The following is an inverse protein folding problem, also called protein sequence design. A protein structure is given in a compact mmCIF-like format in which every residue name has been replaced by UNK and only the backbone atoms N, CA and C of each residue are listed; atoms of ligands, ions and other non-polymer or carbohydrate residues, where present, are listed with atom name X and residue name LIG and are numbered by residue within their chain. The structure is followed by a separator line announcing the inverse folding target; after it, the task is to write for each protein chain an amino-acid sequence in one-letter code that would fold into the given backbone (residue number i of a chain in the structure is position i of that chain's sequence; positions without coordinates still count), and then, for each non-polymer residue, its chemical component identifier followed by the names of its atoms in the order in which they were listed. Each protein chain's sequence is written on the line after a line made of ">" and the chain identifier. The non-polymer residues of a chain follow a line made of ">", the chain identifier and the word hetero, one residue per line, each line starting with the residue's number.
data_IF_769642609041
#
_entry.id   IF_769642609041
#
_cell.length_a   1.000
_cell.length_b   1.000
_cell.length_c   1.000
_cell.angle_alpha   90.00
_cell.angle_beta   90.00
_cell.angle_gamma   90.00
#
_symmetry.space_group_name_H-M   'P 1'
#
loop_
_entity.id
_entity.type
_entity.pdbx_description
1 polymer ?
#
# COMPACT_ATOMS: atom_id res chain seq x y z
N UNK A 1 -21.34 -66.85 54.45
CA UNK A 1 -22.00 -65.35 53.48
C UNK A 1 -21.24 -65.39 52.38
N UNK A 2 -20.71 -66.16 51.03
CA UNK A 2 -20.47 -65.42 50.01
C UNK A 2 -20.51 -64.66 49.12
N UNK A 3 -20.01 -63.30 48.65
CA UNK A 3 -20.45 -62.27 47.59
C UNK A 3 -19.43 -61.06 48.19
N UNK A 4 -18.54 -60.76 47.31
CA UNK A 4 -18.68 -59.14 47.37
C UNK A 4 -16.48 -58.97 46.70
N UNK A 5 -16.09 -60.44 46.16
CA UNK A 5 -14.69 -60.12 46.13
C UNK A 5 -14.19 -60.44 43.98
N UNK A 6 -15.73 -60.37 43.40
CA UNK A 6 -15.72 -60.72 41.98
C UNK A 6 -15.88 -59.53 40.87
N UNK A 7 -15.89 -58.07 41.48
CA UNK A 7 -16.07 -56.83 40.77
C UNK A 7 -14.71 -56.27 40.21
N UNK A 8 -13.47 -56.40 40.99
CA UNK A 8 -12.21 -55.65 40.71
C UNK A 8 -11.27 -56.57 39.73
N UNK A 9 -11.17 -57.41 38.97
CA UNK A 9 -10.56 -58.23 38.24
C UNK A 9 -11.07 -57.71 36.30
N UNK A 10 -12.01 -57.06 36.11
CA UNK A 10 -12.08 -57.05 34.71
C UNK A 10 -11.87 -55.42 34.27
N UNK A 11 -11.44 -54.91 35.25
CA UNK A 11 -11.34 -53.23 34.47
C UNK A 11 -9.95 -52.96 34.53
N UNK A 12 -9.13 -53.89 34.88
CA UNK A 12 -7.52 -53.36 34.51
C UNK A 12 -6.51 -53.92 33.32
N UNK A 13 -7.53 -54.58 32.38
CA UNK A 13 -7.01 -54.66 30.67
C UNK A 13 -6.81 -53.77 29.99
N UNK A 14 -7.97 -52.60 30.02
CA UNK A 14 -8.71 -51.87 29.40
C UNK A 14 -8.07 -50.64 29.69
N UNK A 15 -7.82 -50.25 30.93
CA UNK A 15 -6.67 -48.88 31.30
C UNK A 15 -5.42 -48.83 30.98
N UNK A 16 -5.22 -50.15 31.00
CA UNK A 16 -3.88 -50.18 30.44
C UNK A 16 -3.20 -50.03 28.97
N UNK A 17 -3.93 -49.85 28.60
CA UNK A 17 -4.04 -50.58 26.95
C UNK A 17 -4.47 -49.12 26.04
N UNK A 18 -5.88 -48.33 26.94
CA UNK A 18 -5.62 -47.24 26.84
C UNK A 18 -4.19 -46.26 27.41
N UNK A 19 -3.81 -46.00 28.01
CA UNK A 19 -2.54 -45.40 29.16
C UNK A 19 -1.31 -45.66 27.54
N UNK A 20 -1.00 -46.80 27.38
CA UNK A 20 -0.14 -46.93 26.21
C UNK A 20 -0.02 -46.59 24.65
N UNK A 21 -1.74 -46.64 24.42
CA UNK A 21 -2.10 -45.90 23.33
C UNK A 21 -1.85 -44.27 23.31
N UNK A 22 -2.10 -43.56 24.51
CA UNK A 22 -1.88 -42.24 25.31
C UNK A 22 -0.47 -41.32 25.02
N UNK A 23 0.36 -42.52 25.73
CA UNK A 23 1.82 -42.34 25.81
C UNK A 23 2.11 -42.18 24.12
N UNK A 24 1.80 -43.71 23.52
CA UNK A 24 2.79 -43.52 22.27
C UNK A 24 1.97 -41.92 21.63
N UNK A 25 1.11 -41.95 21.41
CA UNK A 25 0.56 -40.39 21.14
C UNK A 25 1.46 -39.29 21.26
N UNK A 26 1.57 -39.19 22.54
CA UNK A 26 2.48 -38.28 23.30
C UNK A 26 3.91 -38.21 22.60
N UNK A 27 4.22 -39.76 22.93
CA UNK A 27 5.99 -39.76 22.13
C UNK A 27 5.62 -39.46 20.72
N UNK A 28 4.83 -39.88 20.05
CA UNK A 28 4.95 -39.10 18.63
C UNK A 28 4.31 -38.27 18.59
N UNK A 29 3.89 -37.25 19.34
CA UNK A 29 3.54 -36.03 19.17
C UNK A 29 5.08 -35.16 19.40
N UNK A 30 5.95 -35.45 20.22
CA UNK A 30 7.00 -34.97 21.08
C UNK A 30 8.28 -35.34 20.07
N UNK A 31 8.35 -36.01 19.05
CA UNK A 31 9.30 -36.19 18.03
C UNK A 31 8.69 -35.51 16.81
N UNK A 32 7.43 -34.92 16.50
CA UNK A 32 7.02 -34.17 15.65
C UNK A 32 7.09 -32.63 15.53
N UNK A 33 6.90 -32.57 16.86
CA UNK A 33 7.72 -30.99 17.49
C UNK A 33 9.14 -30.52 17.19
N UNK A 34 10.00 -31.74 17.64
CA UNK A 34 11.52 -31.18 17.63
C UNK A 34 11.42 -31.44 16.33
N UNK A 35 11.37 -32.02 14.92
CA UNK A 35 11.66 -31.79 13.57
C UNK A 35 10.71 -30.39 12.89
N UNK A 36 9.58 -29.81 13.78
CA UNK A 36 9.10 -28.38 13.11
C UNK A 36 10.21 -27.34 14.18
N UNK A 37 10.86 -27.88 14.95
CA UNK A 37 11.73 -25.89 15.40
C UNK A 37 12.78 -25.91 14.45
N UNK A 38 13.42 -27.27 14.02
CA UNK A 38 14.69 -27.30 13.12
C UNK A 38 14.35 -26.49 11.94
N UNK A 39 13.26 -26.20 11.51
CA UNK A 39 12.86 -26.16 9.84
C UNK A 39 12.67 -23.72 10.28
N UNK A 40 12.33 -24.16 10.87
CA UNK A 40 11.44 -22.36 11.63
C UNK A 40 12.79 -21.81 10.82
N UNK A 41 14.22 -21.98 10.71
CA UNK A 41 15.00 -21.23 10.98
C UNK A 41 14.94 -20.59 9.28
N UNK A 42 14.76 -21.51 8.41
CA UNK A 42 14.78 -21.57 6.58
C UNK A 42 13.52 -20.85 6.27
N UNK A 43 12.61 -21.19 6.82
CA UNK A 43 11.71 -20.23 6.15
C UNK A 43 11.03 -18.61 7.04
N UNK A 44 11.70 -18.59 7.60
CA UNK A 44 11.79 -16.74 7.71
C UNK A 44 12.92 -15.75 7.32
N UNK A 45 14.22 -16.75 6.67
CA UNK A 45 14.73 -16.15 5.63
C UNK A 45 14.43 -16.25 4.08
N UNK A 46 13.77 -17.11 3.79
CA UNK A 46 12.95 -16.95 2.67
C UNK A 46 11.24 -16.14 2.42
N UNK A 47 10.82 -15.77 3.35
CA UNK A 47 10.29 -14.37 3.47
C UNK A 47 10.95 -12.98 3.37
N UNK A 48 11.70 -12.99 3.42
CA UNK A 48 12.74 -11.70 2.90
C UNK A 48 12.84 -11.27 1.59
N UNK A 49 12.74 -12.53 0.82
CA UNK A 49 13.03 -12.27 -0.66
C UNK A 49 11.79 -12.36 -1.37
N UNK A 50 10.73 -11.99 -1.17
CA UNK A 50 9.91 -10.99 -2.36
C UNK A 50 11.11 -10.44 -3.09
N UNK A 51 11.34 -10.28 -4.25
CA UNK A 51 12.37 -9.73 -5.07
C UNK A 51 11.78 -8.06 -5.18
N UNK A 52 12.79 -7.26 -4.21
CA UNK A 52 12.16 -6.09 -4.84
C UNK A 52 12.97 -5.89 -5.90
N UNK A 53 11.88 -5.58 -6.57
CA UNK A 53 11.99 -5.41 -8.26
C UNK A 53 13.36 -4.38 -8.09
N UNK A 54 14.50 -4.97 -8.97
CA UNK A 54 15.45 -4.13 -8.67
C UNK A 54 14.99 -3.09 -9.56
N UNK A 55 15.99 -1.90 -8.88
CA UNK A 55 15.37 -0.34 -9.33
C UNK A 55 15.69 -0.40 -10.71
N UNK A 56 16.28 -0.83 -11.27
CA UNK A 56 16.40 -1.12 -12.82
C UNK A 56 15.17 -1.48 -14.14
N UNK A 57 14.42 -2.56 -13.15
CA UNK A 57 13.39 -2.97 -13.91
C UNK A 57 12.18 -2.53 -13.77
N UNK A 58 12.43 -0.97 -12.54
CA UNK A 58 10.89 -0.68 -11.92
C UNK A 58 10.43 0.02 -13.11
N UNK A 59 8.76 -0.06 -13.49
CA UNK A 59 8.27 0.85 -14.10
C UNK A 59 8.49 2.23 -14.27
N UNK A 60 8.25 3.06 -14.70
CA UNK A 60 8.47 4.38 -14.46
C UNK A 60 7.23 5.12 -13.50
N UNK A 61 6.10 4.16 -13.81
CA UNK A 61 4.72 4.73 -12.63
C UNK A 61 5.40 4.01 -11.30
N UNK A 62 6.18 2.68 -10.90
CA UNK A 62 6.48 2.65 -9.85
C UNK A 62 7.90 3.29 -9.31
N UNK A 63 8.61 3.99 -10.05
CA UNK A 63 9.48 5.13 -9.45
C UNK A 63 8.60 6.62 -8.68
N UNK A 64 7.53 6.35 -9.36
CA UNK A 64 6.58 7.87 -9.22
C UNK A 64 5.78 7.44 -7.65
N UNK A 65 5.18 6.25 -7.90
CA UNK A 65 4.84 5.37 -6.42
C UNK A 65 5.15 5.47 -5.35
N UNK A 66 6.63 5.22 -5.30
CA UNK A 66 7.87 5.44 -4.45
C UNK A 66 7.77 6.81 -3.57
N UNK A 67 8.11 7.87 -4.74
CA UNK A 67 7.99 9.02 -4.58
C UNK A 67 6.65 9.66 -4.02
N UNK A 68 5.15 9.37 -3.87
CA UNK A 68 4.36 9.71 -3.72
C UNK A 68 3.87 9.09 -2.17
N UNK A 69 4.43 7.85 -2.17
CA UNK A 69 3.99 7.14 -0.84
C UNK A 69 5.18 8.32 0.54
N UNK A 70 6.19 8.17 -0.43
CA UNK A 70 7.48 9.20 0.53
C UNK A 70 7.04 10.44 1.23
N UNK A 71 6.74 11.31 -0.04
CA UNK A 71 6.16 12.97 0.00
C UNK A 71 4.80 13.34 0.12
N UNK A 72 4.12 12.22 -0.30
CA UNK A 72 2.06 12.37 -0.35
C UNK A 72 1.50 12.93 0.97
N UNK A 73 0.76 13.39 0.54
CA UNK A 73 -0.17 13.66 1.89
C UNK A 73 -0.88 12.87 2.33
N UNK A 74 -1.11 12.54 3.56
CA UNK A 74 -2.14 11.18 3.71
C UNK A 74 -3.89 11.94 3.72
N UNK A 75 -4.51 11.09 2.97
CA UNK A 75 -5.40 11.65 2.63
C UNK A 75 -6.65 10.09 2.81
N UNK A 76 -7.58 9.70 2.23
CA UNK A 76 -9.17 9.17 2.41
C UNK A 76 -9.51 8.85 1.41
N UNK A 77 -9.95 7.70 0.58
CA UNK A 77 -10.83 7.39 -0.60
C UNK A 77 -12.26 7.65 0.27
N UNK A 78 -13.45 8.21 -0.17
CA UNK A 78 -14.72 7.76 0.11
C UNK A 78 -15.28 6.72 -0.13
N UNK A 79 -16.10 5.97 0.58
CA UNK A 79 -16.21 4.68 0.57
C UNK A 79 -16.96 4.21 -1.02
N UNK A 80 -17.52 5.24 -1.24
CA UNK A 80 -18.65 5.00 -2.98
C UNK A 80 -17.70 4.99 -3.69
N UNK A 81 -16.34 5.87 -3.80
CA UNK A 81 -15.51 5.78 -4.75
C UNK A 81 -14.26 4.47 -4.48
N UNK A 82 -14.28 4.21 -3.50
CA UNK A 82 -13.59 3.04 -3.11
C UNK A 82 -14.21 1.77 -3.94
N UNK A 83 -15.87 1.56 -3.44
CA UNK A 83 -16.14 0.74 -4.37
C UNK A 83 -16.63 0.52 -5.52
N UNK A 84 -16.64 1.63 -6.08
CA UNK A 84 -16.71 1.60 -7.95
C UNK A 84 -15.37 1.98 -8.57
N UNK A 85 -13.90 1.92 -7.36
CA UNK A 85 -12.93 1.52 -8.10
C UNK A 85 -12.66 -0.34 -8.08
N UNK A 86 -13.51 -0.57 -7.22
CA UNK A 86 -13.31 -1.94 -6.45
C UNK A 86 -11.91 -2.87 -5.77
N UNK A 87 -12.02 -1.51 -5.17
CA UNK A 87 -10.84 -1.53 -4.20
C UNK A 87 -11.46 -1.91 -2.76
N UNK A 88 -12.98 -2.01 -2.29
CA UNK A 88 -13.23 -2.30 -0.94
C UNK A 88 -14.76 -1.17 -0.93
N UNK A 89 -14.98 -1.45 0.05
CA UNK A 89 -16.73 -0.64 0.62
C UNK A 89 -16.22 0.34 1.53
N UNK A 90 -14.81 0.16 1.90
CA UNK A 90 -14.27 0.97 3.35
C UNK A 90 -14.01 2.46 2.44
N UNK A 91 -13.33 3.19 3.42
CA UNK A 91 -12.54 4.22 3.48
C UNK A 91 -11.07 3.53 2.87
N UNK A 92 -10.65 3.94 2.01
CA UNK A 92 -9.65 3.55 1.50
C UNK A 92 -8.22 4.97 1.79
N UNK A 93 -7.40 4.13 2.78
CA UNK A 93 -6.00 5.26 3.24
C UNK A 93 -5.32 5.25 2.24
N UNK A 94 -4.55 6.23 1.08
CA UNK A 94 -3.69 7.04 0.21
C UNK A 94 -2.82 7.82 0.79
N UNK A 95 -1.78 7.63 0.19
CA UNK A 95 -0.61 8.76 -0.23
C UNK A 95 -0.94 9.63 -1.19
N UNK A 96 -1.31 10.78 -1.62
CA UNK A 96 -1.67 11.28 -2.69
C UNK A 96 -0.65 12.96 -2.79
N UNK A 97 -0.53 12.80 -4.60
CA UNK A 97 0.43 14.40 -4.66
C UNK A 97 -0.99 14.86 -5.73
N UNK A 98 -1.41 16.19 -5.75
CA UNK A 98 -2.24 16.78 -6.26
C UNK A 98 -1.39 17.96 -6.81
N UNK A 99 -1.73 18.28 -8.16
CA UNK A 99 -1.48 19.67 -8.95
C UNK A 99 -2.73 20.32 -9.32
N UNK A 100 -2.91 21.74 -9.29
CA UNK A 100 -4.11 22.65 -10.03
C UNK A 100 -3.54 23.24 -11.44
N UNK A 101 -4.11 23.17 -12.21
CA UNK A 101 -3.67 23.15 -13.99
C UNK A 101 -4.59 24.71 -13.57
N UNK A 102 -3.94 25.66 -14.59
CA UNK A 102 -4.51 26.85 -15.23
C UNK A 102 -6.26 27.00 -14.79
N UNK A 103 -6.66 26.31 -15.83
CA UNK A 103 -7.98 26.15 -16.22
C UNK A 103 -9.12 25.43 -14.74
N UNK A 104 -8.22 25.72 -14.19
CA UNK A 104 -8.78 24.95 -12.53
C UNK A 104 -9.53 23.65 -12.94
N UNK A 105 -8.29 22.52 -13.24
CA UNK A 105 -8.45 21.16 -13.11
C UNK A 105 -7.70 20.90 -11.87
N UNK A 106 -7.94 20.29 -11.08
CA UNK A 106 -7.16 19.31 -10.05
C UNK A 106 -6.44 17.91 -11.19
N UNK A 107 -5.41 17.41 -10.85
CA UNK A 107 -4.72 16.45 -11.64
C UNK A 107 -4.16 15.43 -10.35
N UNK A 108 -4.28 15.08 -9.83
CA UNK A 108 -4.07 13.71 -8.87
C UNK A 108 -3.65 12.43 -9.05
N UNK A 109 -2.73 11.87 -7.72
CA UNK A 109 -2.05 10.59 -7.82
C UNK A 109 -2.18 10.24 -6.34
N UNK A 110 -2.91 9.00 -6.26
CA UNK A 110 -2.94 8.41 -4.98
C UNK A 110 -2.33 7.31 -5.05
N UNK A 111 -1.72 6.83 -4.06
CA UNK A 111 -1.12 5.57 -3.86
C UNK A 111 -1.90 4.81 -2.67
N UNK A 112 -2.85 3.59 -2.81
CA UNK A 112 -2.95 2.87 -1.75
C UNK A 112 -1.89 2.60 -0.18
N UNK A 113 -2.35 2.91 0.64
CA UNK A 113 -1.60 2.60 1.75
C UNK A 113 -1.58 0.83 2.22
N UNK A 114 -2.83 0.63 2.06
CA UNK A 114 -3.77 -0.75 2.29
C UNK A 114 -2.60 -1.62 1.98
N UNK A 115 -1.72 -2.74 2.47
CA UNK A 115 -1.42 -4.09 2.16
C UNK A 115 -2.07 -4.78 1.31
N UNK A 116 -3.60 -4.64 1.52
CA UNK A 116 -4.22 -5.95 1.11
C UNK A 116 -4.99 -5.61 -0.50
N UNK A 117 -4.67 -4.16 -0.26
CA UNK A 117 -5.25 -3.18 -1.60
C UNK A 117 -4.54 -2.46 -2.43
N UNK A 118 -3.45 -3.20 -3.61
CA UNK A 118 -2.15 -2.84 -4.15
C UNK A 118 -2.82 -1.97 -5.67
N UNK A 119 -2.78 -0.69 -5.52
CA UNK A 119 -3.70 -0.03 -6.74
C UNK A 119 -3.20 1.82 -6.67
N UNK A 120 -2.94 2.20 -7.77
CA UNK A 120 -2.66 3.82 -8.20
C UNK A 120 -3.61 4.15 -8.83
N UNK A 121 -4.27 5.10 -8.18
CA UNK A 121 -5.45 5.91 -8.49
C UNK A 121 -4.87 7.34 -9.09
N UNK A 122 -5.09 7.84 -10.26
CA UNK A 122 -4.65 8.87 -11.25
C UNK A 122 -5.88 9.59 -11.37
N UNK A 123 -6.17 11.16 -11.27
CA UNK A 123 -7.40 11.75 -11.21
C UNK A 123 -7.10 12.91 -11.79
N UNK A 124 -7.71 13.43 -12.83
CA UNK A 124 -8.22 14.45 -13.46
C UNK A 124 -9.52 15.37 -13.35
N UNK A 125 -10.03 15.81 -12.02
CA UNK A 125 -10.89 16.87 -12.01
C UNK A 125 -11.13 17.79 -11.48
N UNK A 126 -12.52 18.51 -12.64
CA UNK A 126 -12.71 20.15 -12.24
C UNK A 126 -13.79 20.29 -11.08
N UNK A 127 -13.17 20.86 -10.16
CA UNK A 127 -14.32 21.57 -8.81
C UNK A 127 -15.01 21.98 -9.83
N UNK A 128 -16.27 22.30 -9.50
CA UNK A 128 -17.90 23.32 -10.22
C UNK A 128 -18.34 23.29 -8.77
N UNK A 129 -18.84 25.00 -8.41
CA UNK A 129 -20.08 24.81 -7.96
C UNK A 129 -21.35 25.72 -8.84
N UNK A 130 -22.02 25.37 -8.46
CA UNK A 130 -23.55 25.59 -8.68
C UNK A 130 -24.64 25.69 -7.89
N UNK A 131 -25.10 26.72 -7.62
CA UNK A 131 -25.89 27.85 -7.08
C UNK A 131 -26.15 26.74 -5.30
N UNK A 132 -26.43 25.67 -5.12
CA UNK A 132 -26.73 24.71 -4.01
C UNK A 132 -25.50 23.57 -4.43
N UNK A 133 -24.85 23.57 -4.39
CA UNK A 133 -23.86 22.18 -4.43
C UNK A 133 -22.31 22.58 -5.09
N UNK A 134 -21.32 21.84 -4.41
CA UNK A 134 -19.93 21.95 -5.11
C UNK A 134 -19.64 20.28 -5.53
N UNK A 135 -19.50 20.37 -6.53
CA UNK A 135 -19.67 18.56 -7.11
C UNK A 135 -17.99 18.91 -7.89
N UNK A 136 -17.59 17.60 -8.24
CA UNK A 136 -16.69 17.37 -9.50
C UNK A 136 -16.96 16.47 -10.63
N UNK A 137 -15.96 17.07 -11.93
CA UNK A 137 -16.78 16.86 -12.85
C UNK A 137 -15.39 16.17 -13.55
N UNK A 138 -15.30 15.21 -14.05
CA UNK A 138 -13.87 14.59 -14.92
C UNK A 138 -13.90 13.05 -15.08
N UNK A 139 -12.38 12.60 -14.70
CA UNK A 139 -11.86 10.62 -14.82
C UNK A 139 -11.29 10.42 -14.03
N UNK A 140 -11.09 9.60 -13.88
CA UNK A 140 -10.44 9.14 -12.37
C UNK A 140 -10.30 7.33 -13.43
N UNK A 141 -8.56 6.80 -13.01
CA UNK A 141 -8.13 5.49 -13.96
C UNK A 141 -7.98 4.86 -12.38
N UNK A 142 -8.25 3.99 -12.46
CA UNK A 142 -7.33 2.96 -11.04
C UNK A 142 -6.28 2.10 -12.37
N UNK A 143 -5.17 2.04 -11.50
CA UNK A 143 -3.80 1.14 -12.54
C UNK A 143 -3.57 0.01 -11.16
N UNK A 144 -2.52 -1.17 -11.54
CA UNK A 144 -1.97 -1.68 -10.55
C UNK A 144 -0.81 -1.16 -10.56
N UNK A 145 0.34 -1.31 -10.23
CA UNK A 145 1.57 -1.09 -9.71
C UNK A 145 2.67 -1.03 -11.02
N UNK A 146 1.90 -1.89 -11.92
CA UNK A 146 2.85 -1.92 -13.33
C UNK A 146 2.22 -0.70 -14.08
N UNK A 147 1.13 0.13 -13.70
CA UNK A 147 0.39 1.09 -13.95
C UNK A 147 -0.14 0.76 -15.41
N UNK A 148 -0.58 -0.91 -15.23
CA UNK A 148 -1.53 -0.88 -16.16
C UNK A 148 -3.15 -0.32 -15.69
N UNK A 149 -3.68 -0.26 -16.70
CA UNK A 149 -5.04 0.06 -16.85
C UNK A 149 -6.03 -0.96 -16.13
N UNK A 150 -6.85 -0.42 -15.41
CA UNK A 150 -7.87 -1.70 -14.45
C UNK A 150 -9.20 -1.04 -14.96
N UNK A 151 -9.50 0.13 -14.70
CA UNK A 151 -10.40 0.56 -14.38
C UNK A 151 -10.90 1.82 -14.83
N UNK A 152 -11.49 2.64 -15.77
CA UNK A 152 -12.07 4.01 -16.09
C UNK A 152 -13.08 4.45 -15.12
N UNK A 153 -13.14 5.39 -14.47
CA UNK A 153 -14.06 6.19 -14.06
C UNK A 153 -14.68 7.85 -14.82
N UNK A 154 -15.77 7.68 -15.33
CA UNK A 154 -15.91 9.18 -15.19
C UNK A 154 -16.99 9.66 -13.95
N UNK A 155 -16.82 10.79 -13.93
CA UNK A 155 -17.32 11.58 -12.48
C UNK A 155 -18.14 12.65 -12.98
N UNK A 156 -19.58 12.88 -12.74
CA UNK A 156 -20.75 13.67 -13.28
C UNK A 156 -21.07 14.18 -11.82
N UNK A 157 -22.10 14.81 -12.37
CA UNK A 157 -22.58 15.62 -11.03
C UNK A 157 -24.18 14.44 -10.27
N UNK A 158 -24.39 13.51 -11.50
CA UNK A 158 -25.28 12.31 -10.82
C UNK A 158 -24.12 11.31 -10.20
N UNK A 159 -23.00 11.70 -10.29
CA UNK A 159 -22.15 10.66 -9.57
C UNK A 159 -21.27 9.80 -10.15
N UNK A 160 -19.95 8.81 -9.67
CA UNK A 160 -19.29 8.33 -10.38
C UNK A 160 -20.28 6.93 -11.42
N UNK A 161 -19.15 6.42 -11.86
CA UNK A 161 -19.69 5.14 -12.84
C UNK A 161 -18.49 5.02 -13.81
N UNK A 162 -18.19 3.86 -13.88
CA UNK A 162 -17.03 2.86 -14.76
C UNK A 162 -17.48 3.02 -16.12
N UNK A 163 -16.76 3.65 -16.84
CA UNK A 163 -17.09 4.06 -18.29
C UNK A 163 -15.86 3.05 -19.09
N UNK A 164 -16.23 2.44 -20.65
CA UNK A 164 -15.22 1.94 -21.40
C UNK A 164 -13.84 2.49 -21.07
N UNK A 165 -12.97 1.27 -21.00
CA UNK A 165 -11.53 2.14 -21.24
C UNK A 165 -11.01 2.55 -22.42
N UNK A 166 -11.06 2.52 -23.48
CA UNK A 166 -10.89 2.80 -24.75
C UNK A 166 -11.36 4.42 -24.62
N UNK A 167 -12.62 4.88 -24.23
CA UNK A 167 -13.27 6.73 -24.08
C UNK A 167 -12.61 7.51 -23.41
N UNK A 168 -11.41 7.19 -22.59
CA UNK A 168 -10.55 7.81 -22.07
C UNK A 168 -9.19 7.88 -22.16
N UNK A 169 -8.52 6.65 -23.01
CA UNK A 169 -7.14 6.01 -23.24
C UNK A 169 -6.41 6.98 -23.46
N UNK A 170 -6.28 7.98 -24.23
CA UNK A 170 -5.39 9.53 -24.65
C UNK A 170 -5.09 10.11 -23.14
N UNK A 171 -6.17 10.33 -22.73
CA UNK A 171 -6.13 11.27 -21.40
C UNK A 171 -5.21 11.13 -20.41
N UNK A 172 -5.73 9.13 -19.94
CA UNK A 172 -4.89 8.60 -19.23
C UNK A 172 -3.81 8.30 -19.66
N UNK A 173 -3.23 8.49 -20.58
CA UNK A 173 -1.46 8.30 -21.13
C UNK A 173 -0.91 9.64 -20.81
N UNK A 174 -1.75 10.75 -21.38
CA UNK A 174 -1.40 12.12 -20.83
C UNK A 174 -0.71 12.45 -19.27
N UNK A 175 -2.03 11.98 -18.40
CA UNK A 175 -1.85 12.03 -17.44
C UNK A 175 -0.75 11.51 -16.10
N UNK A 176 -0.57 10.05 -16.80
CA UNK A 176 0.93 9.02 -16.68
C UNK A 176 2.61 9.88 -16.80
N UNK A 177 1.90 10.44 -17.96
CA UNK A 177 3.48 10.83 -18.41
C UNK A 177 3.17 12.79 -17.83
N UNK A 178 2.64 13.50 -17.48
CA UNK A 178 2.37 14.45 -16.86
C UNK A 178 3.17 13.85 -15.36
N UNK A 179 3.03 13.35 -14.79
CA UNK A 179 3.19 12.39 -13.16
C UNK A 179 5.00 12.35 -13.36
N UNK A 180 5.23 11.45 -14.36
CA UNK A 180 6.39 10.91 -14.90
C UNK A 180 7.45 11.99 -15.00
N UNK A 181 6.80 13.27 -15.88
CA UNK A 181 8.05 14.23 -15.61
C UNK A 181 7.72 15.23 -14.56
N UNK A 182 7.16 15.18 -14.00
CA UNK A 182 6.90 16.07 -12.93
C UNK A 182 7.99 15.20 -11.65
N UNK A 183 7.80 14.12 -11.66
CA UNK A 183 8.91 13.35 -10.86
C UNK A 183 10.38 13.44 -11.02
N UNK A 184 10.64 13.71 -12.57
CA UNK A 184 11.89 13.96 -13.06
C UNK A 184 12.02 15.07 -12.83
N UNK A 185 11.39 16.08 -12.95
CA UNK A 185 11.85 17.83 -12.57
C UNK A 185 12.01 17.58 -11.06
N UNK A 186 11.68 17.29 -10.00
CA UNK A 186 12.02 17.19 -8.70
C UNK A 186 13.02 16.53 -8.16
N UNK A 187 13.58 15.67 -8.93
CA UNK A 187 14.85 14.63 -8.39
C UNK A 187 15.72 15.04 -8.89
N UNK A 188 15.90 15.98 -10.14
CA UNK A 188 16.58 16.85 -10.52
C UNK A 188 17.18 17.96 -10.05
N UNK A 189 15.91 18.99 -9.15
CA UNK A 189 16.02 19.54 -8.48
C UNK A 189 17.04 19.50 -7.19
N UNK A 190 16.30 18.28 -6.77
CA UNK A 190 17.19 17.56 -5.65
C UNK A 190 18.51 17.18 -5.57
N UNK A 191 19.13 16.82 -6.92
CA UNK A 191 20.63 16.83 -7.13
C UNK A 191 21.19 18.12 -7.07
N UNK A 192 20.80 19.23 -7.45
CA UNK A 192 20.97 20.70 -7.20
C UNK A 192 21.27 21.30 -6.32
N UNK A 193 22.50 19.99 -5.75
CA UNK A 193 23.04 20.95 -4.25
C UNK A 193 23.01 22.52 -4.05
N UNK A 194 22.72 23.36 -3.21
CA UNK A 194 22.96 24.41 -3.00
C UNK A 194 24.24 24.52 -2.97
N UNK A 195 25.24 25.51 -3.99
CA UNK A 195 26.19 26.36 -3.76
C UNK A 195 26.51 26.81 -2.11
N UNK A 196 27.77 26.68 -2.05
CA UNK A 196 28.31 27.15 -0.04
C UNK A 196 28.07 28.59 -0.74
N UNK A 197 26.90 29.00 -0.28
CA UNK A 197 27.50 30.92 -0.13
C UNK A 197 28.37 30.90 0.97
N UNK A 198 29.67 31.39 0.12
CA UNK A 198 30.81 31.61 1.43
C UNK A 198 30.59 33.31 1.88
N UNK A 199 29.82 33.43 2.99
CA UNK A 199 29.37 34.51 3.47
C UNK A 199 31.34 34.83 3.89
N UNK A 200 31.60 35.75 3.03
CA UNK A 200 32.84 36.92 3.69
C UNK A 200 32.27 37.74 4.75
N UNK A 201 33.66 36.90 5.67
CA UNK A 201 33.88 37.75 6.92
C UNK A 201 34.47 39.18 6.79
N UNK A 202 33.13 40.13 7.34
CA UNK A 202 34.76 41.52 7.97
C UNK A 202 34.41 41.26 9.52
N UNK A 203 35.36 41.30 9.45
CA UNK A 203 36.00 41.41 11.42
C UNK A 203 36.87 42.71 10.95
N UNK A 204 36.22 43.55 11.82
CA UNK A 204 36.76 44.87 12.31
C UNK A 204 36.87 44.96 13.81
N UNK A 205 38.13 44.72 14.50
CA UNK A 205 37.89 44.76 16.20
C UNK A 205 38.76 46.49 16.38
N UNK A 206 38.05 46.73 17.46
CA UNK A 206 39.16 47.94 17.98
C UNK A 206 38.68 49.32 18.16
N UNK A 207 38.15 49.88 18.94
CA UNK A 207 39.16 50.90 19.80
C UNK A 207 38.21 51.04 21.05
N UNK A 208 38.35 50.88 21.85
CA UNK A 208 37.93 51.92 23.29
C UNK A 208 39.13 52.95 23.32
N UNK A 209 38.71 54.10 24.07
CA UNK A 209 39.59 55.01 24.78
C UNK A 209 38.08 56.26 25.31
N UNK A 210 38.46 56.13 26.63
CA UNK A 210 37.78 57.01 27.54
C UNK A 210 37.02 57.86 27.93
#
# INVERSE_FOLDING_TARGET
>A
MRTETAKLALLWPVAATALTLLLVRVWYRSKLLLAALALVPVALLAQSLAPTPRYSEQTELSKVEEWVLSQGAAESIAPELAAILGVGSDRLPVKLKSYRASDGVSIAFAVSTNPNQQGIVLSRLKTMADKMKIYSVGTAWLTDRSGTLRRTIGVDPSGAKVVPDSSRASEFKNIKAFFVKKFQTTSSSAAASPSPRISATAAKGKKATK
#
